data_IF_788945061781
#
_entry.id   IF_788945061781
#
_cell.length_a   1.000
_cell.length_b   1.000
_cell.length_c   1.000
_cell.angle_alpha   90.00
_cell.angle_beta   90.00
_cell.angle_gamma   90.00
#
_symmetry.space_group_name_H-M   'P 1'
#
loop_
_entity.id
_entity.type
_entity.pdbx_description
1 polymer ?
#
# COMPACT_ATOMS: atom_id res chain seq x y z
N UNK A 1 10.13 13.47 -29.05
CA UNK A 1 8.69 13.90 -28.53
C UNK A 1 8.80 13.70 -27.08
N UNK A 2 8.93 15.11 -26.45
CA UNK A 2 9.10 15.34 -25.29
C UNK A 2 7.77 15.23 -24.06
N UNK A 3 7.72 13.81 -23.04
CA UNK A 3 6.74 14.07 -22.50
C UNK A 3 6.98 14.83 -20.85
N UNK A 4 6.24 15.59 -20.56
CA UNK A 4 5.80 16.21 -19.30
C UNK A 4 4.75 15.37 -18.29
N UNK A 5 5.23 14.62 -17.44
CA UNK A 5 4.66 13.72 -16.95
C UNK A 5 4.71 14.31 -15.13
N UNK A 6 3.47 14.77 -15.15
CA UNK A 6 2.85 14.74 -13.81
C UNK A 6 2.28 13.42 -12.41
N UNK A 7 3.67 13.57 -11.96
CA UNK A 7 3.58 12.03 -10.71
C UNK A 7 3.23 12.87 -9.39
N UNK A 8 1.74 12.23 -9.04
CA UNK A 8 1.56 12.05 -7.52
C UNK A 8 1.52 10.68 -7.10
N UNK A 9 2.85 11.02 -6.16
CA UNK A 9 3.23 9.97 -5.44
C UNK A 9 1.94 9.95 -3.99
N UNK A 10 1.15 9.28 -4.13
CA UNK A 10 0.62 8.95 -2.44
C UNK A 10 1.28 8.71 -1.80
N UNK A 11 1.90 9.43 -0.84
CA UNK A 11 2.96 9.59 -0.16
C UNK A 11 2.12 8.45 1.73
N UNK A 12 2.93 7.02 1.11
CA UNK A 12 2.77 6.07 2.31
C UNK A 12 3.88 6.38 3.02
N UNK A 13 3.77 5.62 4.70
CA UNK A 13 4.79 5.81 5.55
C UNK A 13 5.34 4.26 5.30
N UNK A 14 6.77 4.14 4.97
CA UNK A 14 7.15 3.07 4.91
C UNK A 14 7.29 2.61 6.37
N UNK A 15 7.26 3.50 7.73
CA UNK A 15 7.83 2.86 8.84
C UNK A 15 7.18 3.39 9.73
N UNK A 16 6.16 2.67 10.76
CA UNK A 16 5.16 2.87 11.83
C UNK A 16 5.60 3.47 13.24
N UNK A 17 5.67 4.32 13.91
CA UNK A 17 5.93 4.45 15.08
C UNK A 17 5.38 4.13 16.38
N UNK A 18 4.94 3.34 16.91
CA UNK A 18 4.15 2.81 18.47
C UNK A 18 4.58 2.95 19.63
N UNK A 19 4.01 3.45 20.84
CA UNK A 19 4.13 3.57 22.19
C UNK A 19 3.11 4.01 22.49
N UNK A 20 3.40 4.44 23.74
CA UNK A 20 2.75 5.53 24.97
C UNK A 20 2.48 6.49 24.56
N UNK A 21 1.29 7.34 24.83
CA UNK A 21 1.32 8.98 24.44
C UNK A 21 2.48 9.37 25.55
N UNK A 22 3.12 10.61 25.32
CA UNK A 22 4.02 11.02 25.71
C UNK A 22 5.82 10.45 25.80
N UNK A 23 5.93 9.12 25.12
CA UNK A 23 7.12 9.03 25.13
C UNK A 23 8.36 8.69 23.60
N UNK A 24 7.84 10.34 23.28
CA UNK A 24 9.33 11.58 22.29
C UNK A 24 8.24 10.63 20.70
N UNK A 25 7.27 10.25 20.13
CA UNK A 25 6.98 9.96 19.17
C UNK A 25 7.46 11.19 17.88
N UNK A 26 6.26 12.22 18.45
CA UNK A 26 6.70 12.68 17.84
C UNK A 26 7.48 14.01 17.61
N UNK A 27 8.29 13.73 18.97
CA UNK A 27 9.98 14.59 19.07
C UNK A 27 10.97 13.64 18.03
N UNK A 28 10.53 12.40 18.05
CA UNK A 28 11.78 11.68 17.38
C UNK A 28 11.26 12.16 15.52
N UNK A 29 10.22 12.28 15.10
CA UNK A 29 9.93 12.48 13.91
C UNK A 29 10.73 13.94 13.66
N UNK A 30 10.28 14.84 14.23
CA UNK A 30 10.68 16.01 13.64
C UNK A 30 12.42 16.02 13.37
N UNK A 31 12.78 15.57 14.89
CA UNK A 31 14.42 15.63 14.60
C UNK A 31 14.69 14.81 13.68
N UNK A 32 13.79 13.70 13.30
CA UNK A 32 14.56 12.89 12.40
C UNK A 32 14.03 13.46 10.85
N UNK A 33 13.19 14.09 10.33
CA UNK A 33 12.67 14.90 9.85
C UNK A 33 13.19 16.10 8.98
N UNK A 34 14.00 15.99 7.95
CA UNK A 34 14.94 17.44 7.62
C UNK A 34 13.85 18.52 7.23
N UNK A 35 12.80 18.38 7.21
CA UNK A 35 11.37 19.49 7.72
C UNK A 35 10.32 19.10 8.17
N UNK A 36 9.86 20.54 8.48
CA UNK A 36 8.61 20.81 9.98
C UNK A 36 7.84 19.34 9.08
N UNK A 37 7.17 18.61 10.27
CA UNK A 37 5.99 17.65 9.60
C UNK A 37 4.92 18.17 8.62
N UNK A 38 4.97 17.63 7.82
CA UNK A 38 3.86 18.33 6.95
C UNK A 38 2.68 17.19 7.42
N UNK A 39 1.76 18.16 8.12
CA UNK A 39 0.75 17.88 8.20
C UNK A 39 -0.28 17.32 7.00
N UNK A 40 -0.27 16.27 6.60
CA UNK A 40 -0.59 15.92 5.56
C UNK A 40 -2.32 15.63 5.35
N UNK A 41 -2.81 17.06 4.75
CA UNK A 41 -4.46 16.83 4.89
C UNK A 41 -4.22 15.43 3.71
N UNK A 42 -4.61 14.54 3.70
CA UNK A 42 -5.38 13.51 3.00
C UNK A 42 -7.09 13.86 2.97
N UNK A 43 -7.37 13.68 1.56
CA UNK A 43 -9.05 13.81 1.53
C UNK A 43 -10.05 12.62 2.64
N UNK A 44 -8.82 11.50 2.89
CA UNK A 44 -9.71 10.26 3.86
C UNK A 44 -8.61 10.26 4.99
N UNK A 45 -7.95 10.90 5.45
CA UNK A 45 -7.89 11.19 6.79
C UNK A 45 -8.99 11.98 7.42
N UNK A 46 -9.26 11.61 9.23
CA UNK A 46 -10.23 12.25 9.53
C UNK A 46 -8.95 13.11 11.20
N UNK A 47 -8.26 12.39 11.42
CA UNK A 47 -6.89 12.42 11.88
C UNK A 47 -5.71 12.74 11.13
N UNK A 48 -4.80 14.23 11.18
CA UNK A 48 -4.13 14.35 10.06
C UNK A 48 -2.50 13.84 10.71
N UNK A 49 -2.28 12.33 10.56
CA UNK A 49 -0.82 11.70 11.26
C UNK A 49 0.56 12.58 11.09
N UNK A 50 1.31 12.92 12.10
CA UNK A 50 2.66 13.35 12.10
C UNK A 50 3.27 12.52 10.88
N UNK A 51 3.67 13.05 9.90
CA UNK A 51 4.52 12.48 8.92
C UNK A 51 6.09 13.23 9.10
N UNK A 52 7.05 12.48 8.46
CA UNK A 52 8.29 12.73 8.31
C UNK A 52 9.53 11.84 7.57
N UNK A 53 10.19 12.89 6.78
CA UNK A 53 10.91 12.58 5.60
C UNK A 53 12.53 12.41 6.53
N UNK A 54 12.62 10.83 6.42
CA UNK A 54 14.18 10.60 6.71
C UNK A 54 15.15 10.70 5.48
N UNK A 55 16.14 11.49 5.64
CA UNK A 55 17.02 11.67 4.16
C UNK A 55 18.32 11.84 4.66
N UNK A 56 19.03 11.75 6.35
CA UNK A 56 19.58 11.58 6.63
C UNK A 56 21.25 10.26 6.93
N UNK A 57 22.21 10.32 7.56
CA UNK A 57 22.81 9.42 8.00
C UNK A 57 23.48 8.98 6.48
N UNK A 58 23.07 9.09 5.18
CA UNK A 58 23.23 8.03 3.62
C UNK A 58 22.74 7.18 3.58
N UNK A 59 21.47 6.79 4.13
CA UNK A 59 20.29 5.67 4.25
C UNK A 59 19.24 6.34 3.32
N UNK A 60 18.80 5.20 2.36
CA UNK A 60 17.79 5.21 1.29
C UNK A 60 17.07 6.20 2.04
N UNK A 61 16.10 7.74 1.56
CA UNK A 61 14.82 8.29 2.35
C UNK A 61 13.69 7.54 2.50
N UNK A 62 13.30 7.16 3.33
CA UNK A 62 12.10 6.84 3.74
C UNK A 62 11.06 7.82 4.82
N UNK A 63 9.98 7.23 4.57
CA UNK A 63 8.52 7.98 5.32
C UNK A 63 8.18 7.49 6.79
N UNK A 64 8.54 8.34 7.89
CA UNK A 64 7.98 8.04 9.38
C UNK A 64 6.54 8.36 9.67
N UNK A 65 5.88 7.42 9.83
CA UNK A 65 4.61 7.72 10.62
C UNK A 65 4.43 7.81 11.97
N UNK A 66 3.89 8.50 12.64
CA UNK A 66 3.58 8.08 14.09
C UNK A 66 2.37 7.65 13.95
N UNK A 67 1.58 6.44 14.65
CA UNK A 67 0.75 5.76 14.94
C UNK A 67 -0.33 6.00 15.89
N UNK A 68 -0.80 7.82 15.86
CA UNK A 68 -2.00 7.68 16.66
C UNK A 68 -3.18 6.85 17.32
N UNK A 69 -3.73 6.81 18.39
CA UNK A 69 -5.21 6.03 18.32
C UNK A 69 -5.35 4.26 18.48
N UNK A 70 -4.36 3.99 18.57
CA UNK A 70 -3.97 2.35 18.71
C UNK A 70 -4.90 2.36 20.72
N UNK A 71 -4.70 3.61 21.40
CA UNK A 71 -4.46 3.90 23.05
C UNK A 71 -5.86 4.34 23.35
N UNK A 72 -6.59 5.09 22.33
CA UNK A 72 -8.00 5.72 22.46
C UNK A 72 -9.02 5.30 22.14
N UNK A 73 -9.88 3.98 22.18
CA UNK A 73 -11.15 3.91 21.78
C UNK A 73 -11.42 3.06 20.83
N UNK A 74 -10.35 2.44 19.72
CA UNK A 74 -10.36 1.82 18.75
C UNK A 74 -11.37 0.51 18.93
N UNK A 75 -11.63 -0.12 19.89
CA UNK A 75 -12.48 -1.19 20.23
C UNK A 75 -13.90 -0.50 20.43
N UNK A 76 -14.13 1.16 20.16
CA UNK A 76 -15.31 1.21 20.42
C UNK A 76 -16.51 2.02 19.52
N UNK A 77 -15.78 1.44 18.65
CA UNK A 77 -17.04 1.53 16.82
C UNK A 77 -17.21 3.14 16.62
N UNK A 78 -16.40 3.80 16.83
CA UNK A 78 -16.30 5.57 15.68
C UNK A 78 -15.72 4.89 14.80
N UNK A 79 -16.12 5.42 13.73
CA UNK A 79 -15.68 5.14 12.32
C UNK A 79 -14.49 5.87 12.12
N UNK A 80 -13.04 6.24 12.62
CA UNK A 80 -12.49 6.89 13.17
C UNK A 80 -11.07 6.30 11.91
N UNK A 81 -11.09 5.08 12.79
CA UNK A 81 -9.93 4.07 13.17
C UNK A 81 -9.83 3.63 10.86
N UNK A 82 -10.44 3.01 10.91
CA UNK A 82 -10.39 1.56 9.71
C UNK A 82 -9.22 2.28 8.40
N UNK A 83 -9.56 3.28 7.91
CA UNK A 83 -9.18 4.15 6.82
C UNK A 83 -7.56 4.43 7.46
N UNK A 84 -7.16 5.46 8.31
CA UNK A 84 -6.03 5.34 9.20
C UNK A 84 -5.29 4.15 9.14
N UNK A 85 -5.65 3.38 9.70
CA UNK A 85 -5.27 2.02 10.39
C UNK A 85 -4.55 1.45 8.78
N UNK A 86 -5.55 1.34 7.62
CA UNK A 86 -5.37 0.95 6.50
C UNK A 86 -4.11 1.86 6.10
N UNK A 87 -3.42 2.51 6.77
CA UNK A 87 -2.35 3.55 5.82
C UNK A 87 -1.39 2.57 6.84
N UNK A 88 -1.04 2.55 8.35
CA UNK A 88 -0.40 1.57 9.18
C UNK A 88 -0.19 0.17 8.45
N UNK A 89 -1.39 -0.30 8.18
CA UNK A 89 -1.15 -1.55 7.56
C UNK A 89 0.15 -1.67 5.85
N UNK A 90 -0.19 -0.83 5.73
CA UNK A 90 1.14 -0.24 4.65
C UNK A 90 2.95 -0.26 5.00
N UNK A 91 2.77 0.06 6.37
CA UNK A 91 4.31 0.19 7.47
C UNK A 91 4.97 -1.28 7.25
N UNK A 92 6.01 -0.72 6.73
CA UNK A 92 7.04 -2.46 6.50
C UNK A 92 7.60 -2.62 7.69
N UNK A 93 8.00 -1.34 8.38
CA UNK A 93 8.82 -1.37 9.74
C UNK A 93 8.23 -1.04 10.92
N UNK A 94 8.12 -1.10 12.35
CA UNK A 94 7.51 -0.76 13.38
C UNK A 94 8.59 -0.42 14.35
N UNK A 95 9.00 0.99 14.70
CA UNK A 95 9.44 1.43 15.95
C UNK A 95 8.43 1.23 17.05
N UNK A 96 9.12 0.27 18.49
CA UNK A 96 8.52 0.52 19.46
C UNK A 96 8.76 1.10 19.78
N UNK A 97 8.45 2.56 20.77
CA UNK A 97 9.56 3.46 21.52
C UNK A 97 8.63 2.94 23.01
N UNK A 98 9.39 2.45 24.27
CA UNK A 98 9.85 2.35 25.47
C UNK A 98 9.91 3.58 26.20
N UNK A 99 9.33 4.58 27.18
CA UNK A 99 9.95 5.60 27.67
C UNK A 99 10.39 4.59 29.06
N UNK A 100 11.82 4.98 28.82
CA UNK A 100 12.85 5.04 30.07
C UNK A 100 12.82 5.39 31.36
N UNK A 101 12.03 6.89 31.34
CA UNK A 101 12.01 8.00 32.25
C UNK A 101 11.45 7.10 33.86
N UNK A 102 12.02 8.08 34.82
CA UNK A 102 10.80 7.86 36.10
C UNK A 102 10.41 8.37 36.24
N UNK A 103 9.60 9.57 35.48
CA UNK A 103 8.39 10.62 35.26
C UNK A 103 7.64 9.44 34.63
N UNK A 104 7.20 8.42 33.90
CA UNK A 104 6.61 7.52 33.42
C UNK A 104 5.61 6.91 33.97
N UNK A 105 6.38 6.78 35.68
CA UNK A 105 5.24 6.11 36.48
C UNK A 105 5.35 4.68 35.80
N UNK A 106 5.33 4.08 34.48
CA UNK A 106 4.87 2.97 34.17
C UNK A 106 6.24 1.98 34.17
N UNK A 107 5.57 1.02 33.95
CA UNK A 107 6.70 -0.30 34.33
C UNK A 107 7.24 -0.53 32.49
N UNK A 108 8.22 -0.49 32.13
CA UNK A 108 8.87 -0.12 30.92
C UNK A 108 8.39 -1.65 29.52
N UNK A 109 8.50 -2.55 30.85
CA UNK A 109 8.09 -4.04 29.80
C UNK A 109 6.36 -4.63 29.57
N UNK A 110 5.83 -3.83 30.76
CA UNK A 110 4.50 -3.95 30.78
C UNK A 110 3.85 -2.66 29.57
N UNK A 111 4.32 -1.67 29.52
CA UNK A 111 4.10 -0.77 28.20
C UNK A 111 3.82 -1.46 26.91
N UNK A 112 5.00 -2.04 26.83
CA UNK A 112 6.00 -2.97 25.66
C UNK A 112 4.45 -4.21 25.50
N UNK A 113 4.32 -4.66 26.24
CA UNK A 113 3.61 -5.53 26.34
C UNK A 113 1.99 -5.46 25.74
N UNK A 114 1.60 -4.67 26.49
CA UNK A 114 0.17 -3.51 26.53
C UNK A 114 0.17 -3.00 24.95
N UNK A 115 0.70 -2.26 24.07
CA UNK A 115 0.60 -2.35 22.68
C UNK A 115 1.54 -3.01 22.03
N UNK A 116 1.51 -4.23 22.44
CA UNK A 116 1.77 -5.48 21.47
C UNK A 116 0.57 -6.23 21.40
N UNK A 117 -0.45 -6.18 22.25
CA UNK A 117 -1.69 -6.75 22.37
C UNK A 117 -2.25 -5.89 21.57
N UNK A 118 -2.35 -4.61 21.88
CA UNK A 118 -3.15 -3.73 20.86
C UNK A 118 -3.15 -3.79 19.52
N UNK A 119 -1.80 -3.89 19.16
CA UNK A 119 -1.45 -4.52 17.91
C UNK A 119 -2.21 -5.89 17.43
N UNK A 120 -1.83 -6.70 18.32
CA UNK A 120 -2.81 -8.21 17.78
C UNK A 120 -3.96 -8.43 17.71
N UNK A 121 -4.35 -7.54 18.52
CA UNK A 121 -5.89 -7.18 18.86
C UNK A 121 -6.47 -6.72 17.06
N UNK A 122 -6.27 -5.73 16.95
CA UNK A 122 -6.29 -4.93 15.65
C UNK A 122 -6.10 -5.89 14.48
N UNK A 123 -4.56 -6.03 14.35
CA UNK A 123 -4.25 -6.93 12.93
C UNK A 123 -3.31 -7.68 13.19
N UNK A 124 -3.48 -9.13 13.50
CA UNK A 124 -2.16 -10.07 14.12
C UNK A 124 -1.10 -10.07 12.93
N UNK A 125 -1.37 -9.48 11.83
CA UNK A 125 -0.24 -9.28 10.77
C UNK A 125 0.99 -8.50 10.89
N UNK A 126 0.54 -7.28 11.97
CA UNK A 126 1.37 -6.06 12.36
C UNK A 126 2.93 -6.61 13.24
N UNK A 127 2.30 -7.84 13.84
CA UNK A 127 3.32 -8.57 14.47
C UNK A 127 4.38 -9.38 13.88
N UNK A 128 3.85 -9.92 12.34
CA UNK A 128 4.77 -10.55 11.35
C UNK A 128 6.21 -8.91 10.95
N UNK A 129 6.02 -7.75 11.38
CA UNK A 129 6.95 -7.03 10.73
C UNK A 129 7.98 -7.02 11.93
N UNK A 130 9.02 -6.92 10.89
CA UNK A 130 10.51 -6.65 11.95
C UNK A 130 10.16 -5.04 12.73
N UNK A 131 9.93 -5.52 14.24
CA UNK A 131 9.73 -4.17 15.13
C UNK A 131 11.45 -4.22 15.57
N UNK A 132 11.40 -2.73 15.77
CA UNK A 132 13.11 -2.17 16.23
C UNK A 132 12.36 -1.50 18.05
N UNK A 133 12.95 -2.07 19.14
CA UNK A 133 12.53 -1.35 20.66
C UNK A 133 13.14 -0.12 20.33
N UNK A 134 12.48 0.53 20.66
CA UNK A 134 13.85 1.72 21.72
C UNK A 134 12.97 2.37 22.65
N UNK A 135 14.33 2.01 23.46
CA UNK A 135 14.48 2.93 24.99
C UNK A 135 14.41 3.91 24.73
N UNK A 136 13.52 5.22 24.92
CA UNK A 136 13.62 6.63 24.39
C UNK A 136 14.02 7.14 26.10
N UNK A 137 14.26 8.45 26.29
CA UNK A 137 14.50 9.56 27.20
C UNK A 137 15.58 8.73 28.21
N UNK A 138 16.83 8.40 27.38
CA UNK A 138 17.86 7.89 28.12
C UNK A 138 18.96 8.83 28.57
N UNK A 139 18.42 10.20 28.52
CA UNK A 139 19.07 11.24 29.33
C UNK A 139 18.68 11.79 30.86
N UNK A 140 17.49 11.21 30.96
CA UNK A 140 17.04 11.30 32.19
C UNK A 140 17.64 9.84 33.10
N UNK A 141 17.39 10.58 34.84
CA UNK A 141 18.04 9.53 35.88
C UNK A 141 17.64 8.73 36.04
N UNK A 142 18.13 7.14 36.65
CA UNK A 142 18.05 6.11 36.57
C UNK A 142 17.18 5.02 35.10
N UNK A 143 17.05 5.77 33.74
CA UNK A 143 17.15 4.96 32.57
C UNK A 143 17.95 4.23 32.23
N UNK A 144 19.31 3.71 32.68
CA UNK A 144 20.09 2.93 32.56
C UNK A 144 19.19 2.15 33.69
N UNK A 145 19.53 1.71 34.62
CA UNK A 145 18.87 0.90 35.52
C UNK A 145 17.50 0.55 34.96
N UNK A 146 16.99 1.27 34.58
CA UNK A 146 15.64 0.80 34.45
C UNK A 146 15.61 0.11 32.66
N UNK A 147 16.71 0.36 31.64
CA UNK A 147 16.99 -0.21 30.60
C UNK A 147 17.67 -1.65 30.85
N UNK A 148 18.27 -1.91 31.89
CA UNK A 148 18.83 -2.81 32.43
C UNK A 148 17.90 -3.92 32.80
N UNK A 149 16.82 -3.40 33.56
CA UNK A 149 15.86 -4.30 34.15
C UNK A 149 15.06 -4.60 32.89
N UNK A 150 14.24 -3.94 32.28
CA UNK A 150 14.09 -3.99 30.75
C UNK A 150 14.26 -5.51 30.29
N UNK A 151 15.72 -5.19 29.71
CA UNK A 151 16.58 -5.71 28.83
C UNK A 151 16.41 -7.26 29.33
N UNK A 152 16.11 -7.68 30.42
CA UNK A 152 16.25 -8.73 31.30
C UNK A 152 15.03 -9.69 31.09
N UNK A 153 13.56 -8.67 30.35
CA UNK A 153 12.77 -9.65 29.81
C UNK A 153 12.71 -10.21 28.28
N UNK A 154 13.87 -10.13 27.66
CA UNK A 154 13.73 -10.34 26.02
C UNK A 154 15.17 -11.58 25.87
N UNK A 155 15.69 -11.61 24.81
CA UNK A 155 16.81 -12.45 24.83
C UNK A 155 17.69 -11.95 24.17
N UNK A 156 19.20 -12.24 24.52
CA UNK A 156 20.20 -11.26 24.17
C UNK A 156 20.38 -10.43 22.70
N UNK A 157 19.99 -11.26 21.71
CA UNK A 157 19.74 -11.21 20.62
C UNK A 157 18.62 -10.07 20.09
N UNK A 158 17.86 -9.91 21.09
CA UNK A 158 16.76 -8.93 20.66
C UNK A 158 16.97 -7.44 20.54
N UNK A 159 16.97 -6.94 19.35
CA UNK A 159 17.02 -5.65 18.81
C UNK A 159 16.64 -4.43 20.02
N UNK A 160 17.27 -3.88 20.64
CA UNK A 160 16.74 -3.02 21.41
C UNK A 160 17.99 -1.55 21.41
N UNK A 161 17.27 -0.21 20.82
CA UNK A 161 18.26 0.58 20.55
C UNK A 161 17.80 1.80 21.75
N UNK A 162 18.58 1.87 22.47
CA UNK A 162 18.36 3.18 23.39
C UNK A 162 19.14 4.30 22.70
N UNK A 163 18.04 5.27 22.81
CA UNK A 163 18.14 6.94 22.32
C UNK A 163 17.78 8.16 23.28
N UNK A 164 18.38 9.04 22.63
CA UNK A 164 18.07 10.27 23.54
C UNK A 164 17.57 10.93 22.27
N UNK A 165 16.40 11.61 21.77
CA UNK A 165 15.97 13.01 21.36
C UNK A 165 16.63 14.07 22.02
N UNK A 166 16.61 14.49 22.95
CA UNK A 166 17.21 15.60 23.29
C UNK A 166 18.77 15.68 23.11
N UNK A 167 19.51 14.55 23.68
CA UNK A 167 21.52 14.86 22.87
C UNK A 167 21.50 14.35 21.87
N UNK A 168 20.23 13.84 21.20
CA UNK A 168 20.94 13.09 20.06
C UNK A 168 21.71 11.98 19.26
N UNK A 169 21.27 11.39 20.93
CA UNK A 169 22.09 10.23 21.22
C UNK A 169 21.25 8.96 20.55
N UNK A 170 22.34 7.98 19.66
CA UNK A 170 21.95 6.93 19.31
C UNK A 170 21.08 7.10 17.94
N UNK A 171 20.91 8.05 17.45
CA UNK A 171 19.85 8.21 16.42
C UNK A 171 20.13 7.67 15.27
N UNK A 172 21.31 8.17 14.69
CA UNK A 172 22.01 7.39 13.56
C UNK A 172 22.13 6.03 13.26
N UNK A 173 22.43 5.25 14.77
CA UNK A 173 22.00 4.06 14.86
C UNK A 173 20.56 3.40 14.47
N UNK A 174 19.72 4.04 14.95
CA UNK A 174 18.52 4.15 14.93
C UNK A 174 17.86 3.93 13.59
N UNK A 175 18.23 5.35 12.54
CA UNK A 175 17.92 5.68 11.15
C UNK A 175 18.93 4.31 10.63
N UNK A 176 19.93 4.17 10.62
CA UNK A 176 20.77 2.81 9.69
C UNK A 176 20.21 1.67 10.10
N UNK A 177 19.65 1.01 11.00
CA UNK A 177 19.02 -0.42 11.64
C UNK A 177 17.82 -0.54 10.78
N UNK A 178 16.90 0.74 10.37
CA UNK A 178 15.70 0.90 10.52
C UNK A 178 15.79 0.94 8.60
N UNK A 179 16.93 1.84 8.51
CA UNK A 179 17.28 1.37 6.82
C UNK A 179 17.70 0.31 6.10
N UNK A 180 18.28 -0.51 6.88
CA UNK A 180 18.54 -1.95 6.81
C UNK A 180 17.69 -2.63 6.79
N UNK A 181 16.88 -2.70 7.65
CA UNK A 181 15.30 -3.45 8.10
C UNK A 181 14.61 -3.32 6.59
N UNK A 182 14.45 -1.99 6.20
CA UNK A 182 13.91 -1.41 4.92
C UNK A 182 13.81 -2.19 3.68
N UNK A 183 15.28 -2.35 3.40
CA UNK A 183 15.99 -3.17 2.43
C UNK A 183 15.64 -4.48 2.24
N UNK A 184 15.72 -5.22 3.52
CA UNK A 184 15.29 -6.82 3.70
C UNK A 184 14.05 -7.38 3.49
N UNK A 185 13.55 -6.10 4.01
CA UNK A 185 12.08 -6.85 4.56
C UNK A 185 10.76 -6.02 3.05
N UNK A 186 10.76 -7.14 2.26
CA UNK A 186 9.84 -7.11 0.95
C UNK A 186 8.04 -5.98 1.47
N UNK A 187 8.20 -5.43 0.71
CA UNK A 187 6.13 -4.92 0.96
C UNK A 187 5.63 -6.23 1.40
N UNK A 188 4.75 -6.04 2.23
CA UNK A 188 3.41 -6.76 2.54
C UNK A 188 2.74 -6.94 2.39
N UNK A 189 2.51 -6.96 0.97
CA UNK A 189 1.43 -6.81 0.26
C UNK A 189 0.68 -8.53 -0.03
N UNK A 190 1.71 -9.52 0.34
CA UNK A 190 1.03 -10.82 0.39
C UNK A 190 -0.27 -11.83 0.72
N UNK A 191 -0.52 -10.48 1.39
CA UNK A 191 -2.14 -11.64 2.33
C UNK A 191 -3.22 -10.74 2.33
N UNK A 192 -3.06 -9.17 1.76
CA UNK A 192 -4.85 -9.01 1.58
C UNK A 192 -5.26 -9.88 0.63
N UNK A 193 -5.82 -11.06 1.41
CA UNK A 193 -7.22 -11.97 0.66
C UNK A 193 -7.40 -10.69 -0.57
N UNK A 194 -7.52 -11.28 -1.60
CA UNK A 194 -7.14 -11.04 -2.81
C UNK A 194 -8.51 -11.09 -3.05
N UNK A 195 -9.79 -10.30 -2.82
CA UNK A 195 -10.98 -10.11 -2.90
C UNK A 195 -10.96 -9.90 -4.67
N UNK A 196 -10.55 -11.09 -5.63
CA UNK A 196 -10.86 -11.44 -6.77
C UNK A 196 -10.70 -10.06 -7.56
N UNK A 197 -10.37 -8.85 -7.36
CA UNK A 197 -10.78 -7.66 -8.38
C UNK A 197 -9.21 -7.10 -8.20
N UNK A 198 -8.13 -7.76 -8.45
CA UNK A 198 -7.26 -6.96 -9.59
C UNK A 198 -6.47 -8.01 -10.42
N UNK A 199 -7.23 -7.63 -11.41
CA UNK A 199 -6.95 -8.22 -12.95
C UNK A 199 -5.34 -7.71 -13.06
N UNK A 200 -4.38 -8.92 -12.59
CA UNK A 200 -3.14 -8.78 -12.97
C UNK A 200 -3.02 -8.24 -14.42
N UNK A 201 -2.85 -7.28 -15.08
CA UNK A 201 -1.79 -7.48 -16.66
C UNK A 201 -0.46 -7.40 -16.26
N UNK A 202 -0.25 -8.71 -16.06
CA UNK A 202 0.69 -9.64 -16.69
C UNK A 202 0.20 -9.20 -18.24
N UNK A 203 1.46 -8.54 -19.18
CA UNK A 203 0.80 -8.63 -20.76
C UNK A 203 1.41 -10.01 -21.17
N UNK A 204 0.97 -10.85 -20.39
CA UNK A 204 0.15 -12.38 -21.33
C UNK A 204 -0.88 -12.10 -22.14
N UNK A 205 -0.34 -12.39 -23.71
CA UNK A 205 -1.93 -12.45 -24.80
C UNK A 205 -2.76 -13.27 -23.72
N UNK A 206 -3.70 -12.45 -23.40
CA UNK A 206 -5.62 -12.88 -23.04
C UNK A 206 -5.58 -12.79 -24.54
N UNK A 207 -5.47 -14.07 -24.92
CA UNK A 207 -5.72 -14.67 -26.32
C UNK A 207 -6.65 -13.34 -27.17
N UNK A 208 -6.46 -12.63 -27.82
CA UNK A 208 -6.93 -11.70 -28.92
C UNK A 208 -7.42 -12.30 -30.07
N UNK A 209 -7.84 -13.70 -30.30
CA UNK A 209 -8.46 -14.47 -31.33
C UNK A 209 -9.73 -13.83 -31.14
N UNK A 210 -9.56 -13.63 -32.57
CA UNK A 210 -11.10 -13.30 -33.65
C UNK A 210 -10.94 -14.61 -34.32
N UNK A 211 -12.01 -14.94 -34.82
CA UNK A 211 -12.24 -15.71 -35.77
C UNK A 211 -13.35 -15.63 -36.35
N UNK A 212 -13.14 -15.68 -37.87
CA UNK A 212 -14.30 -15.59 -39.14
C UNK A 212 -14.61 -16.94 -39.60
N UNK A 213 -15.56 -16.94 -39.27
CA UNK A 213 -16.22 -18.22 -40.48
C UNK A 213 -17.07 -18.00 -41.57
N UNK A 214 -16.88 -18.15 -42.65
CA UNK A 214 -17.77 -18.06 -43.50
C UNK A 214 -19.09 -18.86 -43.99
N UNK A 215 -19.70 -18.36 -43.35
CA UNK A 215 -21.18 -19.07 -43.41
C UNK A 215 -22.04 -19.43 -44.36
N UNK A 216 -21.95 -18.01 -45.29
CA UNK A 216 -22.80 -18.29 -46.86
C UNK A 216 -21.61 -17.26 -47.84
N UNK A 217 -22.05 -17.44 -48.96
CA UNK A 217 -21.15 -16.86 -50.21
C UNK A 217 -21.01 -15.05 -49.48
N UNK A 218 -22.15 -14.60 -48.84
CA UNK A 218 -22.36 -13.25 -48.69
C UNK A 218 -22.28 -13.13 -46.95
N UNK A 219 -21.75 -14.17 -46.20
CA UNK A 219 -22.15 -13.97 -44.60
C UNK A 219 -21.03 -15.02 -44.29
N UNK A 220 -20.48 -13.85 -43.35
CA UNK A 220 -19.77 -14.04 -42.03
C UNK A 220 -19.73 -14.07 -40.58
N UNK A 221 -19.49 -15.25 -39.80
CA UNK A 221 -19.90 -14.95 -38.86
C UNK A 221 -18.67 -14.74 -37.86
N UNK A 222 -18.68 -13.90 -37.07
CA UNK A 222 -17.42 -13.75 -36.07
C UNK A 222 -17.49 -14.02 -34.32
N UNK A 223 -16.87 -14.66 -33.79
CA UNK A 223 -16.72 -15.56 -33.07
C UNK A 223 -15.26 -15.46 -32.13
N UNK A 224 -14.68 -15.79 -31.33
CA UNK A 224 -13.57 -15.95 -30.39
C UNK A 224 -13.58 -15.12 -28.87
N UNK A 225 -12.71 -15.14 -27.88
CA UNK A 225 -12.47 -15.31 -26.89
C UNK A 225 -12.50 -13.37 -26.62
N UNK A 226 -12.03 -12.34 -27.52
CA UNK A 226 -11.92 -11.36 -27.54
C UNK A 226 -13.33 -10.80 -27.59
N UNK A 227 -14.36 -11.23 -28.86
CA UNK A 227 -15.48 -11.53 -28.98
C UNK A 227 -16.44 -11.36 -27.81
N UNK A 228 -16.40 -12.49 -27.19
CA UNK A 228 -16.87 -13.11 -25.84
C UNK A 228 -16.75 -11.67 -24.58
N UNK A 229 -15.64 -11.77 -24.10
CA UNK A 229 -14.75 -10.91 -23.37
C UNK A 229 -15.58 -9.43 -23.55
N UNK A 230 -15.84 -8.82 -24.86
CA UNK A 230 -16.13 -7.79 -24.98
C UNK A 230 -17.64 -7.33 -25.19
N UNK A 231 -18.21 -8.87 -25.01
CA UNK A 231 -19.76 -9.07 -25.18
C UNK A 231 -20.08 -9.19 -23.15
N UNK A 232 -19.61 -10.04 -22.89
CA UNK A 232 -19.80 -9.79 -21.07
C UNK A 232 -19.75 -8.74 -20.55
N UNK A 233 -18.76 -7.43 -21.04
CA UNK A 233 -18.77 -6.24 -20.43
C UNK A 233 -19.02 -5.27 -20.23
N UNK A 234 -19.74 -5.08 -21.97
CA UNK A 234 -20.77 -4.10 -22.60
C UNK A 234 -22.39 -4.65 -21.83
N UNK A 235 -22.72 -3.25 -21.46
CA UNK A 235 -24.37 -3.26 -21.37
C UNK A 235 -24.75 -2.76 -22.50
N UNK A 236 -25.43 -3.51 -23.40
CA UNK A 236 -25.79 -3.06 -24.84
C UNK A 236 -27.21 -2.77 -25.12
N UNK A 237 -27.49 -1.46 -24.13
CA UNK A 237 -28.89 -0.95 -23.91
C UNK A 237 -29.21 0.05 -24.61
N UNK A 238 -28.01 0.73 -25.13
CA UNK A 238 -27.91 1.75 -26.44
C UNK A 238 -27.00 1.71 -27.87
N UNK A 239 -27.52 2.66 -28.61
CA UNK A 239 -26.77 1.96 -29.21
C UNK A 239 -25.40 2.72 -29.72
N UNK A 240 -24.98 3.70 -28.48
CA UNK A 240 -23.64 4.17 -28.30
C UNK A 240 -22.57 3.02 -27.57
N UNK A 241 -23.53 2.17 -27.18
CA UNK A 241 -22.69 0.86 -26.43
C UNK A 241 -22.13 -0.50 -27.99
N UNK A 242 -22.86 -0.17 -28.72
CA UNK A 242 -22.71 -1.00 -29.49
C UNK A 242 -21.31 -0.33 -30.32
N UNK A 243 -21.48 1.01 -31.07
CA UNK A 243 -20.51 1.62 -31.64
C UNK A 243 -19.22 1.67 -30.69
N UNK A 244 -19.19 1.55 -29.34
CA UNK A 244 -18.01 1.51 -28.74
C UNK A 244 -17.41 0.30 -28.59
N UNK A 245 -18.47 -1.20 -28.39
CA UNK A 245 -18.12 -2.44 -28.90
C UNK A 245 -17.65 -2.27 -30.47
N UNK A 246 -18.44 -1.92 -31.75
CA UNK A 246 -17.28 -2.35 -32.75
C UNK A 246 -16.14 -1.71 -32.97
N UNK A 247 -16.45 -0.30 -32.84
CA UNK A 247 -14.72 0.38 -32.47
C UNK A 247 -13.52 -0.49 -31.70
N UNK A 248 -13.82 -1.42 -30.80
CA UNK A 248 -12.76 -2.19 -29.88
C UNK A 248 -12.36 -3.07 -31.11
N UNK A 249 -13.58 -3.81 -31.48
CA UNK A 249 -13.32 -4.96 -32.71
C UNK A 249 -12.50 -4.37 -33.84
N UNK A 250 -12.44 -3.53 -34.46
CA UNK A 250 -11.72 -2.65 -35.73
C UNK A 250 -10.83 -2.65 -34.88
N UNK A 251 -10.23 -1.97 -34.07
CA UNK A 251 -8.83 -1.44 -33.34
C UNK A 251 -8.27 -2.91 -32.79
N UNK A 252 -9.04 -4.23 -32.94
CA UNK A 252 -8.35 -5.31 -32.66
C UNK A 252 -7.80 -5.89 -34.02
N UNK A 253 -8.42 -5.54 -35.04
CA UNK A 253 -8.11 -6.22 -36.44
C UNK A 253 -9.17 -6.68 -37.11
N UNK A 254 -10.41 -6.59 -36.44
CA UNK A 254 -11.58 -7.19 -37.03
C UNK A 254 -11.81 -6.87 -38.96
N UNK A 255 -11.27 -5.75 -39.12
CA UNK A 255 -11.87 -5.52 -40.77
C UNK A 255 -10.51 -5.93 -41.61
N UNK A 256 -9.29 -6.25 -40.85
CA UNK A 256 -8.10 -6.99 -41.90
C UNK A 256 -8.27 -8.03 -42.30
N UNK A 257 -9.17 -9.39 -41.00
CA UNK A 257 -9.67 -11.01 -41.03
C UNK A 257 -10.26 -10.75 -41.49
N UNK A 258 -11.48 -9.72 -41.73
CA UNK A 258 -12.66 -9.97 -42.54
C UNK A 258 -12.30 -10.04 -43.95
N UNK A 259 -11.23 -9.05 -44.45
CA UNK A 259 -10.75 -9.30 -45.86
C UNK A 259 -10.14 -10.10 -45.92
N UNK A 260 -9.47 -10.95 -45.55
CA UNK A 260 -8.71 -12.20 -45.51
C UNK A 260 -9.73 -13.33 -45.91
N UNK A 261 -10.54 -13.26 -45.14
CA UNK A 261 -11.74 -14.50 -45.36
C UNK A 261 -12.58 -13.55 -46.21
N UNK A 262 -12.45 -12.79 -47.14
CA UNK A 262 -13.13 -12.77 -48.08
C UNK A 262 -14.39 -11.84 -48.55
N UNK A 263 -14.60 -11.15 -47.58
CA UNK A 263 -15.59 -10.39 -46.97
C UNK A 263 -15.32 -8.81 -48.08
N UNK A 264 -16.65 -8.61 -48.49
CA UNK A 264 -16.55 -7.42 -49.70
C UNK A 264 -17.74 -6.42 -48.79
N UNK A 265 -17.32 -5.10 -49.71
CA UNK A 265 -18.26 -3.94 -49.32
C UNK A 265 -20.00 -4.53 -49.58
N UNK A 266 -20.92 -4.73 -48.19
CA UNK A 266 -22.21 -4.69 -48.27
C UNK A 266 -22.39 -6.12 -47.80
N UNK A 267 -21.56 -6.93 -47.53
CA UNK A 267 -21.54 -8.48 -46.94
C UNK A 267 -21.97 -8.62 -45.36
N UNK A 268 -22.69 -9.36 -45.11
CA UNK A 268 -23.34 -9.58 -43.60
C UNK A 268 -22.12 -10.15 -42.82
N UNK A 269 -22.22 -9.37 -41.69
CA UNK A 269 -21.58 -9.81 -40.59
C UNK A 269 -22.24 -10.21 -39.32
N UNK A 270 -22.24 -11.53 -38.98
CA UNK A 270 -22.63 -11.68 -37.91
C UNK A 270 -21.58 -11.72 -36.50
N UNK A 271 -22.19 -11.18 -35.25
CA UNK A 271 -21.56 -11.50 -33.97
C UNK A 271 -22.80 -11.58 -33.16
N UNK A 272 -22.27 -12.65 -32.44
CA UNK A 272 -23.45 -13.12 -31.56
C UNK A 272 -25.05 -13.21 -31.46
N UNK A 273 -25.27 -13.33 -33.06
CA UNK A 273 -26.89 -13.45 -33.31
C UNK A 273 -27.06 -11.55 -33.94
N UNK A 274 -26.48 -10.56 -33.92
CA UNK A 274 -26.38 -9.71 -34.32
C UNK A 274 -25.81 -9.58 -35.85
N UNK A 275 -27.16 -9.01 -36.93
CA UNK A 275 -26.41 -8.75 -38.00
C UNK A 275 -25.53 -7.42 -38.26
N UNK A 276 -24.81 -7.07 -39.34
CA UNK A 276 -24.05 -6.08 -39.34
C UNK A 276 -23.86 -5.54 -40.83
N UNK A 277 -23.93 -4.43 -42.02
CA UNK A 277 -22.99 -4.45 -42.82
C UNK A 277 -21.61 -4.24 -42.91
N UNK A 278 -21.01 -5.36 -43.45
CA UNK A 278 -19.64 -5.06 -43.65
C UNK A 278 -19.21 -3.50 -44.58
N UNK A 279 -18.96 -2.16 -43.75
CA UNK A 279 -18.42 -0.98 -44.69
C UNK A 279 -16.70 -0.95 -44.52
N UNK A 280 -16.20 -0.72 -45.56
CA UNK A 280 -15.06 -0.82 -45.95
C UNK A 280 -13.89 0.95 -45.19
#
# INVERSE_FOLDING_TARGET
>A
VELNLHIELKLLADVGIVGFPSVGKSTLITILSNSRPKIADYPFTTLIPNLGVVSRFNVKPFVLADMPGLIEGASQGQGLGIQFLKHIERTRVLIHMVDMSEESLRDPYNDYIVINKELEEYNPRLLDRPQVIVASKMDTDHAKERLEAFKKHFDEDTLIIPISAMTNDNLDKLVYRVGQLLEETPFFYKDEVVIDEYVEYTFKDLDSEIIIEKTSDSRFEVSGKLVENLLNKSNFMSDEAVTIFLTKLRKAGLDAKLREAGAKEGDTIVIAGDEYDFID
#
